data_IF_385707829897
#
_entry.id   IF_385707829897
#
_cell.length_a   1.000
_cell.length_b   1.000
_cell.length_c   1.000
_cell.angle_alpha   90.00
_cell.angle_beta   90.00
_cell.angle_gamma   90.00
#
_symmetry.space_group_name_H-M   'P 1'
#
loop_
_entity.id
_entity.type
_entity.pdbx_description
1 polymer ?
#
# COMPACT_ATOMS: atom_id res chain seq x y z
N UNK A 1 -60.97 8.50 35.75
CA UNK A 1 -59.18 8.02 36.22
C UNK A 1 -59.12 8.13 34.88
N UNK A 2 -57.89 8.70 34.40
CA UNK A 2 -56.60 8.31 33.42
C UNK A 2 -57.28 8.31 31.86
N UNK A 3 -57.15 8.59 31.01
CA UNK A 3 -56.28 8.98 30.19
C UNK A 3 -55.74 8.43 28.43
N UNK A 4 -55.94 8.72 27.59
CA UNK A 4 -54.58 8.91 27.27
C UNK A 4 -55.07 9.17 25.40
N UNK A 5 -54.54 10.28 24.87
CA UNK A 5 -54.47 11.11 23.22
C UNK A 5 -54.15 10.16 22.21
N UNK A 6 -54.31 10.18 21.46
CA UNK A 6 -53.85 10.83 20.21
C UNK A 6 -54.05 11.31 18.82
N UNK A 7 -53.54 12.35 18.50
CA UNK A 7 -53.45 13.25 17.04
C UNK A 7 -52.48 12.67 16.52
N UNK A 8 -53.42 13.28 15.46
CA UNK A 8 -52.28 13.33 13.98
C UNK A 8 -51.39 12.89 13.09
N UNK A 9 -51.31 13.22 11.69
CA UNK A 9 -50.24 13.30 11.22
C UNK A 9 -50.61 12.93 9.33
N UNK A 10 -50.84 13.87 8.93
CA UNK A 10 -51.41 13.72 7.39
C UNK A 10 -49.41 13.16 7.02
N UNK A 11 -49.65 12.50 6.00
CA UNK A 11 -48.29 11.98 5.40
C UNK A 11 -47.97 13.11 4.34
N UNK A 12 -46.68 14.06 4.21
CA UNK A 12 -46.21 14.89 3.54
C UNK A 12 -44.99 14.32 3.11
N UNK A 13 -44.71 14.25 1.38
CA UNK A 13 -43.77 13.26 0.89
C UNK A 13 -42.31 14.03 1.12
N UNK A 14 -42.14 13.00 1.51
CA UNK A 14 -40.09 12.73 1.47
C UNK A 14 -39.69 12.63 0.51
N UNK A 15 -39.24 13.83 -0.39
CA UNK A 15 -39.16 13.47 -2.12
C UNK A 15 -37.53 14.25 -2.39
N UNK A 16 -36.34 13.62 -2.67
CA UNK A 16 -35.66 14.47 -3.82
C UNK A 16 -34.48 14.80 -2.81
N UNK A 17 -34.37 15.20 -2.06
CA UNK A 17 -32.93 15.72 -1.63
C UNK A 17 -31.52 14.72 -1.63
N UNK A 18 -31.66 13.66 -1.01
CA UNK A 18 -30.49 12.66 -0.76
C UNK A 18 -30.53 12.22 -1.79
N UNK A 19 -31.28 12.26 -2.61
CA UNK A 19 -31.00 11.40 -4.15
C UNK A 19 -29.85 12.55 -5.04
N UNK A 20 -30.44 13.64 -4.95
CA UNK A 20 -30.02 14.73 -5.36
C UNK A 20 -28.15 14.95 -4.89
N UNK A 21 -28.37 14.98 -3.34
CA UNK A 21 -26.85 15.09 -3.13
C UNK A 21 -26.14 14.10 -3.39
N UNK A 22 -26.60 12.51 -3.72
CA UNK A 22 -25.74 11.26 -4.13
C UNK A 22 -25.48 11.87 -6.11
N UNK A 23 -26.06 12.32 -6.39
CA UNK A 23 -26.00 12.74 -7.89
C UNK A 23 -25.16 13.39 -8.45
N UNK A 24 -24.93 14.94 -6.61
CA UNK A 24 -23.85 15.49 -7.51
C UNK A 24 -23.29 15.15 -6.72
N UNK A 25 -22.46 14.70 -5.56
CA UNK A 25 -21.19 13.63 -5.54
C UNK A 25 -20.81 13.12 -6.40
N UNK A 26 -21.33 12.13 -6.69
CA UNK A 26 -21.13 11.31 -8.30
C UNK A 26 -20.74 12.12 -9.40
N UNK A 27 -21.53 13.06 -9.82
CA UNK A 27 -20.97 14.03 -10.81
C UNK A 27 -19.93 14.90 -10.02
N UNK A 28 -19.55 15.46 -9.09
CA UNK A 28 -18.50 15.84 -8.60
C UNK A 28 -17.00 14.68 -8.80
N UNK A 29 -17.23 13.61 -8.18
CA UNK A 29 -16.69 12.59 -8.35
C UNK A 29 -15.89 12.07 -9.97
N UNK A 30 -16.86 12.25 -11.16
CA UNK A 30 -16.94 12.26 -12.13
C UNK A 30 -16.09 13.62 -13.07
N UNK A 31 -16.08 14.28 -12.27
CA UNK A 31 -15.27 16.15 -13.03
C UNK A 31 -14.62 15.93 -11.42
N UNK A 32 -13.68 15.18 -11.34
CA UNK A 32 -12.37 14.72 -11.24
C UNK A 32 -11.40 14.64 -11.80
N UNK A 33 -11.23 15.67 -12.82
CA UNK A 33 -10.47 15.32 -13.61
C UNK A 33 -8.78 15.13 -13.45
N UNK A 34 -8.39 14.12 -13.20
CA UNK A 34 -6.77 14.00 -12.82
C UNK A 34 -6.32 14.88 -13.66
N UNK A 35 -5.22 15.81 -13.29
CA UNK A 35 -4.58 16.96 -13.84
C UNK A 35 -3.25 16.60 -14.44
N UNK A 36 -3.37 16.07 -15.75
CA UNK A 36 -2.65 15.34 -16.45
C UNK A 36 -1.83 16.64 -17.82
N UNK A 37 -2.19 17.64 -17.08
CA UNK A 37 -1.11 18.38 -17.64
C UNK A 37 -0.27 19.02 -16.35
N UNK A 38 0.64 20.16 -16.69
CA UNK A 38 0.98 20.99 -16.41
C UNK A 38 1.65 22.52 -16.98
N UNK A 39 1.79 23.22 -16.63
CA UNK A 39 2.12 24.54 -16.88
C UNK A 39 3.41 24.94 -17.11
N UNK A 40 4.10 25.11 -18.35
CA UNK A 40 5.95 25.72 -18.61
C UNK A 40 5.83 26.90 -19.29
N UNK A 41 7.03 27.62 -18.96
CA UNK A 41 7.31 29.36 -19.72
C UNK A 41 8.62 28.59 -20.64
N UNK A 42 8.29 29.25 -21.69
CA UNK A 42 9.20 28.91 -23.33
C UNK A 42 9.81 30.25 -22.98
N UNK A 43 11.43 30.39 -23.99
CA UNK A 43 12.37 31.16 -23.30
C UNK A 43 11.67 32.40 -24.30
N UNK A 44 10.74 32.39 -24.89
CA UNK A 44 9.83 33.43 -25.27
C UNK A 44 9.36 34.17 -24.57
N UNK A 45 9.15 33.77 -23.11
CA UNK A 45 8.00 34.25 -21.93
C UNK A 45 6.62 33.77 -22.09
N UNK A 46 6.53 33.29 -23.63
CA UNK A 46 5.12 32.82 -23.09
C UNK A 46 4.71 31.13 -22.25
N UNK A 47 3.68 31.24 -21.51
CA UNK A 47 3.24 30.18 -21.17
C UNK A 47 2.56 28.97 -21.77
N UNK A 48 2.65 28.09 -21.77
CA UNK A 48 2.30 26.48 -22.13
C UNK A 48 1.75 25.40 -21.36
N UNK A 49 0.80 24.81 -21.73
CA UNK A 49 0.16 24.07 -20.86
C UNK A 49 0.55 22.83 -22.00
N UNK A 50 1.23 21.80 -21.21
CA UNK A 50 2.00 20.04 -21.77
C UNK A 50 0.79 19.22 -20.86
N UNK A 51 0.99 18.03 -21.75
CA UNK A 51 0.46 17.12 -21.08
C UNK A 51 1.95 16.31 -20.63
N UNK A 52 1.69 15.76 -18.84
CA UNK A 52 2.25 14.75 -18.32
C UNK A 52 2.43 13.81 -19.02
N UNK A 53 3.49 12.86 -19.01
CA UNK A 53 3.92 11.24 -19.85
C UNK A 53 3.22 10.59 -18.46
N UNK A 54 2.72 9.14 -18.88
CA UNK A 54 1.83 8.33 -18.36
C UNK A 54 3.21 7.35 -17.55
N UNK A 55 2.65 7.09 -16.17
CA UNK A 55 3.11 5.85 -16.14
C UNK A 55 3.68 5.20 -16.70
N UNK A 56 5.14 4.34 -16.50
CA UNK A 56 6.15 3.62 -17.22
C UNK A 56 6.37 4.27 -18.33
N UNK A 57 6.28 5.91 -18.47
CA UNK A 57 7.37 6.73 -19.36
C UNK A 57 7.84 7.71 -18.39
N UNK A 58 8.97 8.11 -19.61
CA UNK A 58 9.43 9.59 -18.72
C UNK A 58 9.36 10.15 -19.98
N UNK A 59 9.40 11.95 -19.91
CA UNK A 59 9.43 12.99 -20.89
C UNK A 59 11.00 13.01 -21.75
N UNK A 60 11.00 12.66 -23.01
CA UNK A 60 11.78 13.00 -23.39
C UNK A 60 12.11 13.99 -24.20
N UNK A 61 10.81 14.72 -24.46
CA UNK A 61 11.08 16.27 -24.85
C UNK A 61 9.63 16.96 -24.49
N UNK A 62 9.95 18.91 -24.05
CA UNK A 62 8.24 18.76 -23.14
C UNK A 62 7.95 19.26 -24.46
N UNK A 63 6.68 19.81 -24.67
CA UNK A 63 5.89 20.35 -25.32
C UNK A 63 6.37 21.97 -26.03
N UNK A 64 6.20 22.30 -26.94
CA UNK A 64 6.16 23.80 -27.20
C UNK A 64 4.44 24.06 -27.77
N UNK A 65 4.90 25.39 -28.34
CA UNK A 65 3.44 26.00 -28.81
C UNK A 65 3.15 25.12 -30.42
N UNK A 66 3.92 24.23 -30.61
CA UNK A 66 2.87 23.44 -32.11
C UNK A 66 3.37 22.33 -32.27
N UNK A 67 4.59 21.31 -31.27
CA UNK A 67 4.18 20.20 -31.05
C UNK A 67 4.07 19.78 -29.03
N UNK A 68 3.58 18.57 -29.23
CA UNK A 68 3.15 18.03 -27.96
C UNK A 68 4.13 17.35 -27.29
N UNK A 69 4.03 17.49 -25.79
CA UNK A 69 5.05 16.34 -25.24
C UNK A 69 5.30 14.79 -25.75
N UNK A 70 6.96 14.82 -26.07
CA UNK A 70 7.40 13.56 -26.11
C UNK A 70 7.61 12.51 -25.20
N UNK A 71 6.80 11.45 -24.97
CA UNK A 71 7.30 10.37 -23.75
C UNK A 71 7.77 9.26 -24.57
N UNK A 72 8.81 8.75 -23.52
CA UNK A 72 9.07 7.20 -24.10
C UNK A 72 9.17 6.32 -22.86
N UNK A 73 9.02 4.94 -23.12
CA UNK A 73 9.00 4.12 -22.47
C UNK A 73 10.05 3.79 -21.43
N UNK A 74 9.82 3.39 -20.30
CA UNK A 74 11.20 3.09 -19.16
C UNK A 74 11.63 1.92 -20.27
N UNK A 75 13.10 1.75 -19.77
CA UNK A 75 13.70 0.32 -20.36
C UNK A 75 13.84 -0.67 -19.41
N UNK A 76 14.30 -2.05 -18.79
CA UNK A 76 14.53 -2.61 -18.08
C UNK A 76 15.20 -2.52 -17.28
N UNK A 77 14.79 -2.78 -15.79
CA UNK A 77 15.26 -2.03 -14.75
C UNK A 77 14.88 -0.71 -14.32
N UNK A 78 14.30 0.29 -14.81
CA UNK A 78 13.51 1.57 -14.72
C UNK A 78 12.34 1.74 -14.55
N UNK A 79 11.44 2.77 -13.80
CA UNK A 79 10.00 2.60 -13.74
C UNK A 79 9.86 4.26 -13.59
N UNK A 80 8.51 4.68 -13.83
CA UNK A 80 7.68 5.63 -13.18
C UNK A 80 6.17 5.41 -12.33
N UNK A 81 5.71 5.39 -11.53
CA UNK A 81 4.72 5.02 -10.97
C UNK A 81 3.11 6.30 -11.31
N UNK A 82 3.36 7.25 -11.89
CA UNK A 82 2.97 8.59 -11.66
C UNK A 82 2.79 9.37 -12.95
N UNK A 83 1.92 9.78 -13.64
CA UNK A 83 1.91 10.90 -14.71
C UNK A 83 2.97 11.51 -13.88
N UNK A 84 4.07 11.83 -15.18
CA UNK A 84 4.93 12.93 -14.70
C UNK A 84 5.93 13.73 -16.21
N UNK A 85 7.04 14.74 -15.19
CA UNK A 85 7.52 15.35 -16.73
C UNK A 85 9.02 14.93 -16.14
N UNK A 86 9.33 13.71 -15.43
CA UNK A 86 10.75 13.61 -15.39
C UNK A 86 11.48 13.22 -16.41
N UNK A 87 13.08 13.63 -16.75
CA UNK A 87 13.12 13.40 -17.74
C UNK A 87 14.13 12.27 -18.25
N UNK A 88 14.06 11.41 -17.20
CA UNK A 88 14.50 9.90 -16.84
C UNK A 88 13.87 9.03 -16.14
N UNK A 89 13.48 7.96 -16.31
CA UNK A 89 12.99 6.84 -15.51
C UNK A 89 13.65 6.83 -13.87
N UNK A 90 12.95 6.32 -12.96
CA UNK A 90 13.67 6.15 -11.90
C UNK A 90 14.30 4.74 -12.11
N UNK A 91 15.78 3.63 -11.32
CA UNK A 91 16.05 2.93 -11.51
C UNK A 91 15.11 2.13 -10.50
N UNK A 92 15.35 0.74 -10.55
CA UNK A 92 14.73 0.07 -9.35
C UNK A 92 15.47 -0.24 -8.48
N UNK A 93 15.20 -0.13 -6.75
CA UNK A 93 16.25 -1.23 -5.74
C UNK A 93 16.37 -2.10 -5.81
N UNK A 94 17.22 -3.00 -5.27
CA UNK A 94 17.43 -4.02 -5.21
C UNK A 94 16.95 -4.92 -4.12
N UNK A 95 16.82 -5.66 -3.24
CA UNK A 95 16.63 -6.39 -2.56
C UNK A 95 17.38 -6.41 -1.18
N UNK A 96 18.21 -6.39 -0.14
CA UNK A 96 18.88 -6.13 0.55
C UNK A 96 19.23 -7.59 1.16
N UNK A 97 20.38 -7.77 2.40
CA UNK A 97 20.71 -8.38 2.99
C UNK A 97 19.39 -9.44 3.61
N UNK A 98 18.64 -10.92 3.57
CA UNK A 98 17.60 -11.61 4.40
C UNK A 98 16.72 -11.03 3.71
N UNK A 99 16.53 -9.91 2.28
CA UNK A 99 15.37 -10.13 1.58
C UNK A 99 14.82 -10.77 0.88
N UNK A 100 14.28 -10.49 0.35
CA UNK A 100 13.27 -11.58 -1.34
C UNK A 100 12.28 -10.39 -1.85
N UNK A 101 12.24 -10.95 -3.25
CA UNK A 101 11.26 -10.08 -4.07
C UNK A 101 9.99 -10.89 -3.47
N UNK A 102 9.02 -9.84 -3.52
CA UNK A 102 8.03 -9.77 -2.91
C UNK A 102 6.79 -9.49 -4.10
N UNK A 103 7.37 -8.31 -4.67
CA UNK A 103 6.43 -7.89 -5.85
C UNK A 103 8.09 -7.46 -7.21
N UNK A 104 7.73 -8.05 -8.30
CA UNK A 104 8.87 -7.70 -8.97
C UNK A 104 9.40 -6.08 -9.55
N UNK A 105 10.13 -6.10 -10.22
CA UNK A 105 10.70 -4.42 -10.89
C UNK A 105 9.54 -4.79 -12.08
N UNK A 106 8.75 -3.33 -12.59
CA UNK A 106 8.05 -3.32 -13.47
C UNK A 106 8.25 -2.10 -14.63
N UNK A 107 8.26 -1.39 -15.61
CA UNK A 107 8.20 -0.40 -15.52
C UNK A 107 7.50 0.95 -15.24
N UNK A 108 6.29 0.40 -14.30
CA UNK A 108 5.17 1.06 -14.13
C UNK A 108 5.13 0.88 -12.44
N UNK A 109 6.19 0.37 -11.96
CA UNK A 109 6.28 0.22 -10.03
C UNK A 109 7.84 0.01 -9.90
N UNK A 110 8.64 0.38 -8.52
CA UNK A 110 9.55 -0.46 -8.54
C UNK A 110 9.41 -1.78 -7.81
N UNK A 111 10.69 -2.36 -7.28
CA UNK A 111 10.13 -3.63 -7.29
C UNK A 111 9.77 -3.27 -5.43
N UNK A 112 9.71 -4.53 -4.86
CA UNK A 112 8.83 -4.20 -3.24
C UNK A 112 9.61 -5.69 -2.88
N UNK A 113 10.40 -5.64 -1.99
CA UNK A 113 11.27 -6.39 -1.29
C UNK A 113 10.36 -6.81 0.46
N UNK A 114 10.47 -7.92 0.89
CA UNK A 114 10.16 -8.38 2.23
C UNK A 114 11.44 -9.15 2.72
N UNK A 115 10.94 -9.37 4.26
CA UNK A 115 12.49 -10.39 4.87
C UNK A 115 11.84 -11.54 4.49
N UNK A 116 13.01 -11.96 4.74
CA UNK A 116 12.63 -13.90 3.62
C UNK A 116 12.26 -14.52 5.17
N UNK A 117 11.96 -15.97 4.75
CA UNK A 117 11.53 -17.03 6.02
C UNK A 117 12.33 -16.92 7.33
N UNK A 118 12.13 -17.02 8.88
CA UNK A 118 12.42 -16.61 9.59
C UNK A 118 13.34 -15.57 10.38
N UNK A 119 12.90 -14.30 9.59
CA UNK A 119 13.36 -12.65 9.72
C UNK A 119 11.75 -11.72 9.54
N UNK A 120 12.13 -11.24 10.35
CA UNK A 120 11.48 -9.96 10.48
C UNK A 120 11.81 -8.50 10.19
N UNK A 121 11.13 -7.53 9.66
CA UNK A 121 11.36 -5.76 9.57
C UNK A 121 11.64 -5.57 10.65
N UNK A 122 12.91 -4.80 11.31
CA UNK A 122 13.15 -3.98 12.05
C UNK A 122 13.99 -2.87 12.12
N UNK A 123 13.25 -2.30 11.99
CA UNK A 123 13.37 -0.63 11.49
C UNK A 123 13.96 -0.40 10.38
N UNK A 124 15.21 -1.01 10.08
CA UNK A 124 16.01 -0.61 8.85
C UNK A 124 16.30 -1.81 8.30
N UNK A 125 16.40 -2.99 9.02
CA UNK A 125 16.88 -4.32 8.35
C UNK A 125 16.00 -5.77 9.02
N UNK A 126 16.24 -6.65 7.86
CA UNK A 126 15.90 -7.76 8.71
C UNK A 126 16.38 -8.26 9.50
N UNK A 127 15.66 -8.95 10.69
CA UNK A 127 16.37 -9.18 11.82
C UNK A 127 16.03 -11.13 11.87
N UNK A 128 16.58 -11.32 12.60
CA UNK A 128 16.44 -13.31 13.03
C UNK A 128 15.34 -13.30 13.76
N UNK A 129 14.37 -13.77 13.65
CA UNK A 129 12.85 -14.35 14.23
C UNK A 129 13.61 -14.87 16.33
N UNK A 130 12.99 -14.20 17.44
CA UNK A 130 13.27 -14.95 18.19
C UNK A 130 13.02 -16.14 18.34
N UNK A 131 13.65 -17.22 18.83
CA UNK A 131 13.54 -18.29 18.79
C UNK A 131 13.58 -18.71 20.65
N UNK A 132 12.40 -19.31 20.92
CA UNK A 132 11.92 -19.39 22.47
C UNK A 132 12.67 -20.08 23.09
N UNK A 133 12.57 -20.22 24.64
CA UNK A 133 13.77 -20.76 25.31
C UNK A 133 13.23 -21.60 25.73
N UNK A 134 14.12 -22.62 26.89
CA UNK A 134 13.80 -23.74 26.70
C UNK A 134 12.30 -23.41 28.27
N UNK A 135 11.46 -24.35 28.10
CA UNK A 135 10.31 -23.92 29.08
C UNK A 135 9.28 -22.98 28.67
N UNK A 136 9.67 -22.28 27.25
CA UNK A 136 8.96 -21.44 26.60
C UNK A 136 8.64 -22.04 25.02
N UNK A 137 7.05 -22.05 24.67
CA UNK A 137 6.81 -22.30 23.86
C UNK A 137 5.98 -20.76 22.85
N UNK A 138 5.83 -21.20 21.06
CA UNK A 138 5.55 -20.01 20.36
C UNK A 138 4.12 -19.47 20.63
N UNK A 139 4.00 -18.53 21.15
CA UNK A 139 2.70 -17.77 21.23
C UNK A 139 1.96 -17.33 19.97
N UNK A 140 2.39 -16.46 19.43
CA UNK A 140 2.55 -16.35 18.11
C UNK A 140 3.46 -15.99 17.40
N UNK A 141 3.70 -17.21 15.91
CA UNK A 141 4.47 -17.08 14.77
C UNK A 141 5.00 -15.66 14.57
N UNK A 142 6.05 -15.62 14.30
CA UNK A 142 6.88 -14.35 13.24
C UNK A 142 6.34 -14.42 12.08
N UNK A 143 6.10 -13.08 11.52
CA UNK A 143 5.96 -12.70 10.02
C UNK A 143 7.39 -11.80 9.50
N UNK A 144 7.07 -11.57 8.17
CA UNK A 144 8.32 -10.89 7.63
C UNK A 144 8.02 -9.45 7.97
N UNK A 145 6.97 -9.24 8.91
CA UNK A 145 7.09 -7.72 9.80
C UNK A 145 7.03 -7.48 11.34
N UNK A 146 6.18 -8.88 11.99
CA UNK A 146 6.48 -9.23 13.60
C UNK A 146 7.18 -10.27 13.82
N UNK A 147 7.82 -9.74 14.64
CA UNK A 147 8.39 -11.03 15.79
C UNK A 147 8.19 -12.58 15.76
N UNK A 148 8.61 -13.31 16.48
CA UNK A 148 7.94 -14.64 17.20
C UNK A 148 7.67 -14.09 18.66
N UNK A 149 6.63 -14.53 18.86
CA UNK A 149 5.95 -14.35 20.49
C UNK A 149 6.19 -15.41 21.31
N UNK A 150 6.84 -15.98 22.42
CA UNK A 150 7.08 -16.71 23.21
C UNK A 150 6.06 -16.56 24.78
N UNK A 151 6.16 -17.44 24.90
CA UNK A 151 5.05 -17.73 26.51
C UNK A 151 5.18 -18.93 26.84
N UNK A 152 5.63 -18.77 28.29
CA UNK A 152 5.90 -19.84 29.49
C UNK A 152 4.48 -20.65 29.11
N UNK A 153 5.25 -22.35 29.57
CA UNK A 153 4.20 -23.69 29.28
C UNK A 153 3.84 -23.57 30.56
N UNK A 154 2.24 -23.43 30.26
CA UNK A 154 1.55 -23.99 31.78
C UNK A 154 1.96 -25.63 32.15
N UNK A 155 1.15 -25.45 33.37
CA UNK A 155 1.97 -26.72 34.13
C UNK A 155 1.24 -28.05 33.35
N UNK A 156 1.67 -29.23 33.25
CA UNK A 156 1.51 -30.49 32.56
C UNK A 156 1.92 -30.19 31.22
N UNK A 157 2.16 -29.03 30.76
CA UNK A 157 3.30 -28.77 29.30
C UNK A 157 4.30 -28.44 28.73
N UNK A 158 4.86 -29.10 27.98
CA UNK A 158 6.55 -28.70 27.66
C UNK A 158 6.49 -28.67 26.08
N UNK A 159 7.63 -27.92 25.81
CA UNK A 159 7.99 -27.71 24.67
C UNK A 159 9.74 -27.92 24.66
N UNK A 160 9.31 -29.25 24.31
CA UNK A 160 10.98 -29.88 24.38
C UNK A 160 11.40 -29.69 22.58
N UNK A 161 12.41 -28.86 22.50
CA UNK A 161 13.78 -28.96 20.94
C UNK A 161 14.62 -27.92 21.51
N UNK A 162 15.91 -27.92 20.36
CA UNK A 162 16.86 -27.26 20.72
C UNK A 162 17.03 -25.79 20.63
N UNK A 163 15.44 -25.59 20.13
CA UNK A 163 14.99 -24.21 19.94
C UNK A 163 14.11 -23.78 20.05
N UNK A 164 13.04 -24.30 21.30
CA UNK A 164 11.76 -24.06 21.65
C UNK A 164 10.46 -23.28 20.82
N UNK A 165 11.17 -23.51 19.58
CA UNK A 165 10.13 -22.99 18.25
C UNK A 165 9.34 -24.02 17.88
N UNK A 166 8.46 -24.50 19.34
CA UNK A 166 7.11 -25.42 18.84
C UNK A 166 6.06 -24.64 19.63
N UNK A 167 5.03 -25.01 19.75
CA UNK A 167 3.76 -24.45 20.87
C UNK A 167 3.97 -25.76 21.63
N UNK A 168 3.39 -25.01 22.86
CA UNK A 168 3.39 -26.06 24.04
C UNK A 168 2.25 -26.89 24.22
N UNK A 169 2.92 -28.40 24.27
CA UNK A 169 1.99 -29.37 24.19
C UNK A 169 2.16 -30.40 25.31
N UNK A 170 0.92 -31.29 25.74
CA UNK A 170 0.88 -31.34 26.66
C UNK A 170 2.17 -32.75 26.94
N UNK A 171 2.64 -32.86 28.40
CA UNK A 171 2.87 -34.23 28.63
C UNK A 171 2.31 -35.64 28.05
N UNK A 172 3.13 -36.71 27.98
CA UNK A 172 2.79 -37.72 27.02
C UNK A 172 2.26 -38.92 28.27
N UNK A 173 1.41 -39.13 28.40
CA UNK A 173 1.17 -40.29 29.63
C UNK A 173 1.65 -41.60 28.80
N UNK A 174 2.65 -42.04 29.49
CA UNK A 174 2.91 -43.31 28.94
C UNK A 174 2.37 -44.29 29.72
#
# INVERSE_FOLDING_TARGET
MRGTNRAGGTDRGGTSTNLFIFLLSVLICISSQEERTYVRTLPSGAKVVCDFCPPGSYQRSPCTLTRPTECRQCCGGFYTEFWNYVPVCLPCDPCEVNQEEKRPCTRFHNRVCQCKPGYFWHSHYCKKHTVCSLGEGVKTEGTPSKDTVCEPCANGHYAAGPEGNKRCTPYTAW
#
